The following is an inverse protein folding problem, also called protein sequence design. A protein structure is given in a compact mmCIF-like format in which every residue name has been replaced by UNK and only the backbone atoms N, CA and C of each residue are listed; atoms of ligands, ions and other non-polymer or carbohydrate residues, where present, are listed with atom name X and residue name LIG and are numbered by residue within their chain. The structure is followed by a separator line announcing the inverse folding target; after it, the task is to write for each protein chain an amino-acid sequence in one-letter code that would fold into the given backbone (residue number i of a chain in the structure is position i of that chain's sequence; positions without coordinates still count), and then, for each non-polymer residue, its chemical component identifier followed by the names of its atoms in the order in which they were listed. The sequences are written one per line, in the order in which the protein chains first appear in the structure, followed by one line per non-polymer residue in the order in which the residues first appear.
data_IF_564231412856
#
_entry.id   IF_564231412856
#
_cell.length_a   1.000
_cell.length_b   1.000
_cell.length_c   1.000
_cell.angle_alpha   90.00
_cell.angle_beta   90.00
_cell.angle_gamma   90.00
#
_symmetry.space_group_name_H-M   'P 1'
#
loop_
_entity.id
_entity.type
_entity.pdbx_description
1 polymer ?
#
# COMPACT_ATOMS: atom_id res chain seq x y z
N UNK A 1 -7.17 12.06 -13.25
CA UNK A 1 -5.81 11.93 -13.22
C UNK A 1 -5.95 10.28 -13.65
N UNK A 2 -5.09 10.26 -15.00
CA UNK A 2 -4.89 9.03 -15.20
C UNK A 2 -4.15 7.81 -14.36
N UNK A 3 -5.63 6.94 -14.00
CA UNK A 3 -4.84 5.88 -13.54
C UNK A 3 -3.95 4.70 -14.11
N UNK A 4 -2.67 4.54 -13.88
CA UNK A 4 -1.35 3.91 -14.30
C UNK A 4 -1.70 2.64 -13.45
N UNK A 5 -1.53 1.55 -14.09
CA UNK A 5 -0.94 0.13 -14.19
C UNK A 5 0.16 0.20 -13.63
N UNK A 6 0.23 -0.32 -12.34
CA UNK A 6 1.38 -0.46 -11.75
C UNK A 6 1.56 -1.34 -10.60
N UNK A 7 2.55 -2.38 -10.54
CA UNK A 7 2.96 -3.37 -9.72
C UNK A 7 2.50 -3.15 -8.49
N UNK A 8 1.64 -3.90 -7.88
CA UNK A 8 1.57 -3.52 -6.14
C UNK A 8 2.70 -4.05 -5.71
N UNK A 9 3.31 -2.63 -4.13
CA UNK A 9 3.90 -3.45 -3.85
C UNK A 9 3.96 -4.42 -2.60
N UNK A 10 2.86 -5.16 -2.69
CA UNK A 10 2.54 -5.91 -1.37
C UNK A 10 3.10 -7.31 -1.78
N UNK A 11 2.35 -7.71 -3.42
CA UNK A 11 2.03 -8.73 -3.95
C UNK A 11 1.88 -8.81 -5.19
N UNK A 12 2.99 -7.86 -6.08
CA UNK A 12 3.30 -7.79 -7.17
C UNK A 12 2.59 -7.72 -8.41
N UNK A 13 0.90 -7.60 -8.09
CA UNK A 13 0.16 -8.00 -9.46
C UNK A 13 -0.06 -6.85 -9.86
N UNK A 14 -0.24 -6.81 -10.67
CA UNK A 14 -0.86 -5.54 -11.71
C UNK A 14 -1.76 -4.96 -11.09
N UNK A 15 -1.90 -3.55 -10.85
CA UNK A 15 -3.56 -3.28 -10.43
C UNK A 15 -3.42 -1.69 -10.84
N UNK A 16 -4.46 -0.94 -10.69
CA UNK A 16 -4.51 0.09 -11.27
C UNK A 16 -3.45 1.00 -9.45
N UNK A 17 -2.99 2.03 -10.03
CA UNK A 17 -2.26 3.32 -8.77
C UNK A 17 -2.66 4.19 -9.44
N UNK A 18 -3.48 5.48 -8.21
CA UNK A 18 -3.57 6.71 -8.78
C UNK A 18 -2.73 7.57 -7.15
N UNK A 19 -2.25 8.75 -7.24
CA UNK A 19 -1.89 9.47 -6.22
C UNK A 19 -3.10 10.06 -5.67
N UNK A 20 -3.21 10.01 -4.24
CA UNK A 20 -3.69 10.15 -3.38
C UNK A 20 -4.17 11.62 -3.18
N UNK A 21 -5.47 12.12 -3.66
CA UNK A 21 -5.57 13.65 -3.73
C UNK A 21 -5.40 14.67 -2.49
N UNK A 22 -4.37 15.79 -2.89
CA UNK A 22 -3.83 16.70 -1.82
C UNK A 22 -3.10 15.82 -1.07
N UNK A 23 -2.44 14.46 -1.44
CA UNK A 23 -0.77 14.02 -0.87
C UNK A 23 0.30 14.99 -2.02
N UNK A 24 0.18 15.65 -2.80
CA UNK A 24 1.36 16.52 -3.72
C UNK A 24 2.23 15.02 -3.85
N UNK A 25 1.81 13.84 -4.38
CA UNK A 25 1.82 12.49 -5.04
C UNK A 25 2.86 12.04 -3.77
N UNK A 26 2.98 12.13 -2.44
CA UNK A 26 3.50 11.37 -1.46
C UNK A 26 2.70 9.99 -1.27
N UNK A 27 1.41 9.79 -1.12
CA UNK A 27 1.04 8.69 -1.29
C UNK A 27 0.12 8.09 -2.44
N UNK A 28 0.35 6.93 -2.82
CA UNK A 28 0.08 5.96 -3.61
C UNK A 28 -1.26 5.07 -3.43
N UNK A 29 -2.41 5.19 -3.75
CA UNK A 29 -3.38 4.46 -3.82
C UNK A 29 -3.23 3.37 -4.93
N UNK A 30 -3.52 2.02 -4.49
CA UNK A 30 -3.55 1.14 -5.03
C UNK A 30 -4.73 -0.10 -5.03
N UNK A 31 -5.91 -0.14 -5.94
CA UNK A 31 -6.54 -0.71 -6.37
C UNK A 31 -6.39 -2.78 -6.25
N UNK A 32 -5.50 -2.76 -5.44
CA UNK A 32 -5.22 -4.65 -5.83
C UNK A 32 -6.46 -5.49 -5.55
N UNK A 33 -6.61 -6.59 -6.40
CA UNK A 33 -7.66 -6.77 -6.52
C UNK A 33 -7.49 -8.17 -5.53
N UNK A 34 -6.31 -8.29 -5.50
CA UNK A 34 -5.97 -9.89 -5.10
C UNK A 34 -6.36 -10.30 -4.08
N UNK A 35 -6.89 -11.34 -4.07
CA UNK A 35 -7.78 -12.03 -2.84
C UNK A 35 -6.64 -11.98 -1.77
N UNK A 36 -5.22 -12.71 -1.72
CA UNK A 36 -4.16 -12.41 -0.92
C UNK A 36 -3.49 -11.12 -0.24
N UNK A 37 -4.09 -10.54 -1.08
CA UNK A 37 -4.07 -9.00 -0.76
C UNK A 37 -5.34 -7.93 -0.60
N UNK A 38 -5.03 -6.42 -0.55
CA UNK A 38 -6.36 -5.79 -0.63
C UNK A 38 -5.97 -4.43 -1.27
N UNK A 39 -6.90 -3.69 -1.49
CA UNK A 39 -6.81 -2.60 -1.67
C UNK A 39 -5.68 -1.55 -0.22
N UNK A 40 -4.73 -0.98 -1.09
CA UNK A 40 -4.09 -0.32 -0.03
C UNK A 40 -3.42 1.34 -0.06
N UNK A 41 -3.14 2.18 0.91
CA UNK A 41 -2.36 3.59 0.44
C UNK A 41 -1.24 3.49 1.05
N UNK A 42 -0.50 3.77 -0.05
CA UNK A 42 1.32 3.43 0.45
C UNK A 42 2.00 4.71 0.39
N UNK A 43 2.46 5.16 1.25
CA UNK A 43 3.31 6.45 1.42
C UNK A 43 4.37 5.89 0.33
N UNK A 44 5.06 6.85 -0.27
CA UNK A 44 6.47 7.07 -1.45
C UNK A 44 7.66 6.46 -1.09
N UNK A 45 7.90 6.70 0.29
CA UNK A 45 8.43 6.28 1.39
C UNK A 45 8.68 4.56 1.73
N UNK A 46 7.59 4.13 2.34
CA UNK A 46 7.22 3.12 2.57
C UNK A 46 7.15 2.13 1.19
N UNK A 47 6.87 2.34 -0.38
CA UNK A 47 6.89 1.51 -1.45
C UNK A 47 8.37 1.40 -1.86
N UNK A 48 9.37 2.40 -1.35
CA UNK A 48 10.54 2.10 -2.02
C UNK A 48 11.41 0.80 -1.09
N UNK A 49 10.68 1.34 -0.29
CA UNK A 49 11.05 -0.14 1.49
C UNK A 49 10.52 -1.69 0.66
N UNK A 50 9.38 -1.74 0.77
CA UNK A 50 8.47 -2.51 -0.28
C UNK A 50 9.22 -2.76 -1.14
N UNK A 51 9.56 -2.25 -2.14
CA UNK A 51 10.42 -3.15 -3.12
C UNK A 51 11.85 -3.76 -3.18
N UNK A 52 12.42 -3.56 -2.17
CA UNK A 52 13.21 -4.19 -1.34
C UNK A 52 13.25 -5.51 -0.56
N UNK A 53 11.38 -5.74 -0.61
CA UNK A 53 11.39 -6.65 0.20
C UNK A 53 10.95 -7.06 1.88
N UNK A 54 11.48 -5.97 2.12
CA UNK A 54 11.47 -5.60 3.36
C UNK A 54 10.20 -5.47 3.92
N UNK A 55 9.71 -6.67 4.92
CA UNK A 55 8.32 -7.07 5.54
C UNK A 55 6.99 -6.89 4.58
N UNK A 56 7.39 -7.70 3.64
CA UNK A 56 6.32 -7.49 2.18
C UNK A 56 5.14 -8.72 2.90
N UNK A 57 5.79 -9.75 3.16
CA UNK A 57 4.45 -10.95 3.81
C UNK A 57 3.81 -10.19 5.06
N UNK A 58 4.41 -9.65 5.72
CA UNK A 58 3.69 -9.58 7.05
C UNK A 58 2.73 -8.24 6.66
N UNK A 59 3.05 -7.01 6.03
CA UNK A 59 1.76 -6.22 5.40
C UNK A 59 0.99 -6.67 4.52
N UNK A 60 1.30 -7.39 3.57
CA UNK A 60 0.56 -8.67 2.61
C UNK A 60 -0.92 -9.32 3.63
N UNK A 61 -0.08 -9.33 4.56
CA UNK A 61 -1.22 -10.49 5.77
C UNK A 61 -1.98 -9.27 5.83
N UNK A 62 -1.40 -8.28 6.71
CA UNK A 62 -2.56 -7.53 7.41
C UNK A 62 -3.43 -6.93 6.33
N UNK A 63 -2.85 -6.37 5.27
CA UNK A 63 -4.16 -6.11 4.12
C UNK A 63 -4.32 -6.93 3.85
N UNK A 64 -4.60 -8.07 4.12
CA UNK A 64 -5.70 -9.32 3.44
C UNK A 64 -6.83 -9.13 4.57
N UNK A 65 -6.53 -8.89 5.89
CA UNK A 65 -7.42 -9.07 6.52
C UNK A 65 -8.49 -7.61 6.46
N UNK A 66 -7.37 -6.87 6.49
CA UNK A 66 -7.74 -5.33 6.53
C UNK A 66 -9.53 -5.78 5.38
N UNK A 67 -8.98 -6.06 4.31
CA UNK A 67 -9.91 -6.41 2.82
C UNK A 67 -10.80 -7.18 3.87
N UNK A 68 -10.51 -8.36 4.42
CA UNK A 68 -11.82 -9.27 4.63
C UNK A 68 -12.72 -8.41 5.36
N UNK A 69 -12.08 -7.18 6.44
CA UNK A 69 -13.33 -6.50 7.01
C UNK A 69 -13.96 -5.35 6.28
N UNK A 70 -13.67 -5.43 4.54
CA UNK A 70 -14.13 -3.91 4.53
C UNK A 70 -13.33 -2.66 4.03
N UNK A 71 -12.51 -2.87 5.32
CA UNK A 71 -11.11 -1.70 5.16
C UNK A 71 -10.14 -1.70 3.80
N UNK A 72 -9.11 -0.61 4.29
CA UNK A 72 -7.77 -0.80 3.38
C UNK A 72 -6.39 -0.48 4.62
N UNK A 73 -5.50 -0.80 4.48
CA UNK A 73 -4.54 -0.71 4.97
C UNK A 73 -3.82 0.21 4.29
N UNK A 74 -3.93 1.36 5.32
CA UNK A 74 -2.51 2.81 4.35
C UNK A 74 -1.41 2.37 5.59
N UNK A 75 -0.25 2.74 4.89
CA UNK A 75 1.21 2.02 5.37
C UNK A 75 2.18 3.04 4.95
N UNK A 76 2.60 4.12 5.94
CA UNK A 76 3.75 5.22 6.14
C UNK A 76 5.32 4.49 6.52
N UNK A 77 5.90 5.19 5.98
CA UNK A 77 7.32 4.95 6.61
C UNK A 77 7.76 5.84 7.81
N UNK A 78 8.49 5.98 8.73
CA UNK A 78 9.02 7.09 9.75
C UNK A 78 10.46 6.36 9.49
N UNK A 79 10.71 7.65 8.74
CA UNK A 79 12.02 7.51 8.65
C UNK A 79 13.02 7.57 9.99
N UNK A 80 13.20 8.21 10.70
CA UNK A 80 13.79 8.54 12.11
C UNK A 80 13.75 6.73 12.68
N UNK A 81 12.76 6.80 12.41
CA UNK A 81 12.54 5.29 13.37
C UNK A 81 12.95 4.36 12.67
N UNK A 82 13.25 4.12 11.49
CA UNK A 82 13.39 2.88 10.24
C UNK A 82 11.58 2.16 10.29
N UNK A 83 10.63 2.51 10.72
CA UNK A 83 9.66 1.46 11.35
C UNK A 83 8.32 2.16 10.24
N UNK A 84 7.88 1.07 9.70
CA UNK A 84 6.53 1.01 9.25
C UNK A 84 5.18 1.40 9.92
N UNK A 85 4.23 2.43 9.24
CA UNK A 85 3.78 2.93 10.65
C UNK A 85 2.20 2.54 9.34
N UNK A 86 1.33 1.98 10.09
CA UNK A 86 0.31 1.12 10.24
C UNK A 86 -1.29 1.91 10.19
N UNK A 87 -2.03 2.16 9.27
CA UNK A 87 -3.50 2.77 9.61
C UNK A 87 -4.33 1.93 8.88
N UNK A 88 -5.66 1.40 9.48
CA UNK A 88 -6.90 0.84 8.94
C UNK A 88 -7.78 2.09 8.67
N UNK A 89 -7.99 2.26 7.42
CA UNK A 89 -9.30 3.03 6.77
C UNK A 89 -10.03 2.39 6.02
N UNK A 90 -11.35 2.98 6.47
CA UNK A 90 -12.73 2.48 6.14
C UNK A 90 -12.84 3.10 4.83
#
# INVERSE_FOLDING_TARGET
MKEALQRCPLCTTITEASARPRSYGQWMRYQCRNDDCGPSEISTKARSHLRRGERQAELRSVAKSCRHNGARLRIGYDGPTGEFQLEVVE
#
